data_IF_804802999168
#
_entry.id   IF_804802999168
#
_cell.length_a   1.000
_cell.length_b   1.000
_cell.length_c   1.000
_cell.angle_alpha   90.00
_cell.angle_beta   90.00
_cell.angle_gamma   90.00
#
_symmetry.space_group_name_H-M   'P 1'
#
loop_
_entity.id
_entity.type
_entity.pdbx_description
1 polymer ?
#
# COMPACT_ATOMS: atom_id res chain seq x y z
N UNK A 1 -2.60 -18.57 25.02
CA UNK A 1 -3.83 -17.69 24.37
C UNK A 1 -3.38 -16.32 24.02
N UNK A 2 -4.20 -16.61 22.78
CA UNK A 2 -3.31 -14.65 22.44
C UNK A 2 -4.67 -13.69 23.00
N UNK A 3 -4.33 -12.48 23.28
CA UNK A 3 -4.56 -11.40 23.86
C UNK A 3 -5.92 -10.85 22.75
N UNK A 4 -6.66 -10.48 23.62
CA UNK A 4 -8.09 -9.57 23.00
C UNK A 4 -7.49 -8.85 21.86
N UNK A 5 -6.57 -7.92 22.22
CA UNK A 5 -5.74 -7.19 21.27
C UNK A 5 -5.17 -7.47 19.79
N UNK A 6 -4.55 -8.92 20.37
CA UNK A 6 -4.09 -9.17 18.85
C UNK A 6 -4.97 -10.44 18.14
N UNK A 7 -6.37 -10.66 18.73
CA UNK A 7 -7.53 -11.15 17.92
C UNK A 7 -7.92 -9.84 17.38
N UNK A 8 -8.22 -8.95 18.03
CA UNK A 8 -8.42 -7.49 17.05
C UNK A 8 -7.80 -7.65 15.71
N UNK A 9 -6.72 -7.19 16.34
CA UNK A 9 -5.78 -6.72 15.40
C UNK A 9 -5.82 -7.73 14.08
N UNK A 10 -5.85 -9.47 14.29
CA UNK A 10 -6.38 -10.21 12.99
C UNK A 10 -7.29 -10.03 12.16
N UNK A 11 -8.65 -9.49 13.17
CA UNK A 11 -9.59 -9.45 12.79
C UNK A 11 -9.58 -8.44 11.58
N UNK A 12 -9.33 -7.09 12.50
CA UNK A 12 -8.63 -6.04 11.51
C UNK A 12 -8.27 -5.93 10.04
N UNK A 13 -7.11 -6.97 10.19
CA UNK A 13 -6.16 -7.19 9.34
C UNK A 13 -7.06 -7.87 8.04
N UNK A 14 -7.76 -8.68 8.61
CA UNK A 14 -8.69 -9.89 7.77
C UNK A 14 -9.71 -8.93 6.98
N UNK A 15 -10.44 -8.36 7.15
CA UNK A 15 -11.70 -7.55 7.12
C UNK A 15 -10.64 -7.25 5.23
N UNK A 16 -12.45 -7.02 4.57
CA UNK A 16 -12.40 -7.46 2.88
C UNK A 16 -11.24 -5.82 2.46
N UNK A 17 -11.58 -5.34 2.97
CA UNK A 17 -11.16 -3.74 2.84
C UNK A 17 -9.55 -3.53 2.97
N UNK A 18 -9.78 -4.01 4.14
CA UNK A 18 -8.38 -3.65 4.34
C UNK A 18 -7.38 -4.93 3.24
N UNK A 19 -7.39 -5.83 2.80
CA UNK A 19 -6.83 -6.92 2.32
C UNK A 19 -6.86 -6.11 1.20
N UNK A 20 -8.30 -5.84 0.26
CA UNK A 20 -7.99 -5.32 -0.89
C UNK A 20 -7.39 -4.09 -0.89
N UNK A 21 -7.35 -3.17 0.10
CA UNK A 21 -6.10 -1.82 -0.02
C UNK A 21 -4.78 -2.17 0.11
N UNK A 22 -4.50 -3.03 0.84
CA UNK A 22 -2.94 -3.70 0.76
C UNK A 22 -2.52 -4.46 -0.59
N UNK A 23 -3.56 -5.26 -1.13
CA UNK A 23 -3.30 -5.37 -2.41
C UNK A 23 -2.92 -4.63 -3.50
N UNK A 24 -3.98 -3.68 -3.57
CA UNK A 24 -3.95 -2.49 -4.62
C UNK A 24 -2.19 -1.46 -4.38
N UNK A 25 -2.15 -1.42 -2.82
CA UNK A 25 -0.76 -0.60 -2.54
C UNK A 25 0.36 -1.61 -3.32
N UNK A 26 0.32 -2.95 -3.15
CA UNK A 26 1.69 -3.60 -3.39
C UNK A 26 1.54 -4.13 -4.96
N UNK A 27 0.40 -3.84 -5.03
CA UNK A 27 0.53 -4.38 -7.17
C UNK A 27 0.64 -2.51 -8.05
N UNK A 28 0.18 -1.76 -7.09
CA UNK A 28 0.50 -0.19 -7.49
C UNK A 28 1.90 -0.17 -6.95
N UNK A 29 2.78 -0.50 -6.20
CA UNK A 29 4.03 -0.20 -5.88
C UNK A 29 4.68 -1.41 -6.73
N UNK A 30 4.97 -2.29 -6.94
CA UNK A 30 5.59 -3.35 -7.51
C UNK A 30 5.41 -2.52 -9.36
N UNK A 31 4.60 -2.12 -9.83
CA UNK A 31 4.43 -1.93 -11.23
C UNK A 31 5.67 -0.71 -11.25
N UNK A 32 4.96 -0.06 -10.64
CA UNK A 32 5.88 1.85 -10.30
C UNK A 32 7.35 1.36 -10.23
N UNK A 33 7.64 0.03 -9.28
CA UNK A 33 9.38 -0.12 -8.72
C UNK A 33 9.72 -0.75 -10.65
N UNK A 34 8.72 -1.48 -10.86
CA UNK A 34 8.95 -2.61 -11.93
C UNK A 34 9.33 -1.57 -13.40
N UNK A 35 8.79 -0.50 -13.27
CA UNK A 35 8.77 0.42 -14.77
C UNK A 35 10.04 1.47 -14.21
N UNK A 36 10.12 1.80 -13.39
CA UNK A 36 11.57 2.77 -12.79
C UNK A 36 12.67 1.90 -12.90
N UNK A 37 12.93 0.21 -12.80
CA UNK A 37 13.90 0.34 -13.26
C UNK A 37 13.55 -0.34 -14.83
N UNK A 38 13.17 -0.40 -15.33
CA UNK A 38 13.01 -0.37 -17.12
C UNK A 38 13.41 0.58 -17.66
N UNK A 39 12.95 2.36 -17.07
CA UNK A 39 13.29 3.05 -17.28
C UNK A 39 15.09 3.63 -17.39
N UNK A 40 15.50 3.56 -16.28
CA UNK A 40 17.05 3.33 -15.31
C UNK A 40 17.43 2.56 -16.64
N UNK A 41 17.11 1.09 -17.09
CA UNK A 41 17.63 0.39 -18.27
C UNK A 41 17.95 0.41 -19.04
N UNK A 42 17.11 2.01 -19.36
CA UNK A 42 16.87 2.92 -20.70
C UNK A 42 15.89 1.52 -22.09
N UNK A 43 15.31 0.95 -21.05
CA UNK A 43 13.99 0.76 -22.01
C UNK A 43 13.37 1.67 -22.63
N UNK A 44 12.52 0.99 -24.03
CA UNK A 44 11.62 2.22 -24.95
C UNK A 44 10.58 1.75 -24.53
N UNK A 45 10.35 0.24 -24.38
CA UNK A 45 8.36 -0.15 -23.82
C UNK A 45 8.16 0.39 -22.82
N UNK A 46 8.52 1.20 -21.73
CA UNK A 46 7.65 2.32 -20.92
C UNK A 46 8.37 3.31 -21.36
N UNK A 47 6.95 3.99 -20.74
CA UNK A 47 7.24 5.49 -20.76
C UNK A 47 7.35 6.18 -19.66
N UNK A 48 8.01 7.51 -19.39
CA UNK A 48 8.18 8.13 -18.34
C UNK A 48 6.23 8.59 -17.82
N UNK A 49 5.73 8.10 -18.69
CA UNK A 49 4.17 9.03 -18.95
C UNK A 49 3.30 7.21 -17.73
N UNK A 50 3.75 6.14 -17.94
CA UNK A 50 3.33 4.88 -17.22
C UNK A 50 3.76 4.96 -15.90
N UNK A 51 5.01 5.62 -15.90
CA UNK A 51 5.59 6.07 -14.21
C UNK A 51 4.72 6.68 -13.98
N UNK A 52 4.35 8.08 -14.26
CA UNK A 52 3.90 9.00 -13.16
C UNK A 52 2.14 8.16 -13.30
N UNK A 53 1.32 7.91 -14.36
CA UNK A 53 0.50 6.99 -13.94
C UNK A 53 0.40 6.19 -12.58
N UNK A 54 0.92 5.15 -12.43
CA UNK A 54 1.34 4.41 -11.69
C UNK A 54 1.78 4.94 -10.20
N UNK A 55 2.83 6.14 -10.33
CA UNK A 55 2.70 7.16 -9.17
C UNK A 55 1.67 7.62 -8.63
N UNK A 56 0.78 7.87 -9.47
CA UNK A 56 -0.41 8.33 -8.77
C UNK A 56 -1.47 7.34 -8.41
N UNK A 57 -1.45 5.82 -8.85
CA UNK A 57 -2.20 5.23 -8.34
C UNK A 57 -1.62 4.69 -7.47
N UNK A 58 -0.05 4.66 -6.69
CA UNK A 58 0.31 4.52 -5.65
C UNK A 58 -0.08 5.57 -4.75
N UNK A 59 -0.09 6.85 -5.11
CA UNK A 59 -0.57 7.89 -3.80
C UNK A 59 -2.16 7.70 -3.52
N UNK A 60 -2.79 7.27 -4.49
CA UNK A 60 -4.09 6.83 -3.93
C UNK A 60 -4.55 5.72 -3.35
N UNK A 61 -3.69 4.99 -3.19
CA UNK A 61 -3.21 3.60 -2.64
C UNK A 61 -3.08 3.96 -1.11
N UNK A 62 -1.95 4.82 -1.06
CA UNK A 62 -1.96 5.16 0.29
C UNK A 62 -2.27 5.78 0.53
N UNK A 63 -3.30 7.17 -0.08
CA UNK A 63 -4.42 7.20 1.17
C UNK A 63 -5.55 6.76 1.66
N UNK A 64 -5.98 5.17 0.75
CA UNK A 64 -6.82 4.56 1.34
C UNK A 64 -5.83 3.62 2.56
N UNK A 65 -5.07 3.59 2.39
CA UNK A 65 -4.58 2.55 3.52
C UNK A 65 -4.04 3.79 4.76
N UNK A 66 -4.42 5.34 4.93
CA UNK A 66 -4.22 6.25 5.53
C UNK A 66 -5.39 6.05 6.23
N UNK A 67 -6.55 6.17 5.15
CA UNK A 67 -8.06 6.36 6.10
C UNK A 67 -8.57 4.95 6.66
N UNK A 68 -7.96 4.07 5.90
CA UNK A 68 -8.42 2.52 6.88
C UNK A 68 -7.32 2.75 8.41
N UNK A 69 -6.34 3.19 8.16
CA UNK A 69 -5.82 3.61 9.09
C UNK A 69 -6.30 4.06 10.69
N UNK A 70 -6.54 5.19 10.12
CA UNK A 70 -7.43 6.57 10.79
C UNK A 70 -8.87 5.68 11.54
N UNK A 71 -9.46 4.88 10.56
CA UNK A 71 -10.40 3.96 11.39
C UNK A 71 -10.69 3.16 12.15
N UNK A 72 -9.53 2.72 12.04
CA UNK A 72 -8.65 1.06 13.03
C UNK A 72 -7.25 1.39 13.40
N UNK A 73 -6.84 2.08 14.33
CA UNK A 73 -5.57 2.48 14.39
C UNK A 73 -4.51 1.16 14.95
N UNK A 74 -5.57 0.03 15.07
CA UNK A 74 -4.36 -1.71 15.64
C UNK A 74 -3.60 -1.79 14.64
N UNK A 75 -4.31 -1.15 13.08
CA UNK A 75 -3.71 -1.47 11.89
C UNK A 75 -2.37 -1.00 11.80
N UNK A 76 -1.70 0.50 12.39
CA UNK A 76 -0.73 0.68 12.24
C UNK A 76 0.72 -0.10 12.98
N UNK A 77 0.03 -0.73 13.79
CA UNK A 77 1.02 -1.94 14.11
C UNK A 77 1.63 -3.06 13.06
N UNK A 78 1.02 -2.60 11.32
CA UNK A 78 1.29 -3.09 10.40
C UNK A 78 2.47 -2.46 9.43
N UNK A 79 3.50 -3.09 9.39
CA UNK A 79 4.54 -2.27 8.76
C UNK A 79 4.22 -1.43 7.96
N UNK A 80 3.44 -1.74 6.78
CA UNK A 80 2.69 -1.03 5.38
C UNK A 80 1.93 0.13 6.05
N UNK A 81 0.93 -0.18 7.22
CA UNK A 81 0.20 0.80 7.64
C UNK A 81 1.20 2.45 7.94
N UNK A 82 2.05 1.82 9.17
CA UNK A 82 3.21 2.16 9.60
C UNK A 82 4.12 3.14 8.60
N UNK A 83 4.44 2.94 7.63
CA UNK A 83 5.36 3.65 6.73
C UNK A 83 4.31 4.43 6.27
N UNK A 84 2.85 4.35 5.88
CA UNK A 84 2.34 5.45 4.65
C UNK A 84 1.61 6.26 5.68
N UNK A 85 1.28 5.81 7.54
CA UNK A 85 0.81 7.01 8.23
C UNK A 85 1.83 8.13 8.64
N UNK A 86 3.31 7.55 8.68
CA UNK A 86 4.29 8.40 8.88
C UNK A 86 4.64 9.08 7.88
N UNK A 87 4.58 9.11 6.48
CA UNK A 87 4.63 10.10 5.42
C UNK A 87 3.30 10.34 4.69
N UNK A 88 2.65 10.47 5.27
CA UNK A 88 0.53 11.20 4.59
C UNK A 88 0.42 12.76 5.32
#
# INVERSE_FOLDING_TARGET
MQSIEERQYHVALEAPDVQAALHDYECAHAKRDSISRKLCGGSTHVTVRDLAQWEASLSEAKKALAQIAKRSPILERHPIFSAVVAHS
#
